data_IF_313458773218
#
_entry.id   IF_313458773218
#
_cell.length_a   1.000
_cell.length_b   1.000
_cell.length_c   1.000
_cell.angle_alpha   90.00
_cell.angle_beta   90.00
_cell.angle_gamma   90.00
#
_symmetry.space_group_name_H-M   'P 1'
#
loop_
_entity.id
_entity.type
_entity.pdbx_description
1 polymer ?
#
# COMPACT_ATOMS: atom_id res chain seq x y z
N UNK A 1 12.35 -10.32 -14.25
CA UNK A 1 13.87 -9.75 -14.67
C UNK A 1 14.00 -8.50 -14.49
N UNK A 2 12.84 -8.45 -13.45
CA UNK A 2 12.60 -6.42 -13.09
C UNK A 2 13.00 -6.70 -11.55
N UNK A 3 13.95 -7.29 -10.99
CA UNK A 3 13.61 -8.24 -9.92
C UNK A 3 15.57 -7.49 -8.72
N UNK A 4 16.25 -6.74 -9.91
CA UNK A 4 17.55 -6.85 -9.71
C UNK A 4 17.95 -5.06 -9.45
N UNK A 5 17.33 -4.31 -10.19
CA UNK A 5 17.48 -2.89 -10.08
C UNK A 5 16.92 -2.05 -8.50
N UNK A 6 18.09 -1.85 -7.92
CA UNK A 6 17.97 -1.42 -6.26
C UNK A 6 17.23 -0.44 -6.56
N UNK A 7 17.17 0.24 -5.18
CA UNK A 7 16.31 1.57 -5.11
C UNK A 7 17.33 3.12 -5.76
N UNK A 8 18.11 2.90 -6.59
CA UNK A 8 18.53 3.69 -7.40
C UNK A 8 18.45 3.83 -8.72
N UNK A 9 17.46 2.94 -8.98
CA UNK A 9 16.69 2.81 -10.41
C UNK A 9 14.89 3.70 -10.30
N UNK A 10 14.63 3.37 -9.11
CA UNK A 10 13.53 4.60 -8.81
C UNK A 10 13.73 6.06 -9.53
N UNK A 11 14.73 6.41 -8.51
CA UNK A 11 14.75 7.99 -9.83
C UNK A 11 15.48 8.31 -10.62
N UNK A 12 15.53 6.91 -11.48
CA UNK A 12 15.52 7.00 -12.79
C UNK A 12 14.10 6.81 -13.92
N UNK A 13 13.10 6.51 -13.12
CA UNK A 13 11.92 6.40 -13.83
C UNK A 13 10.98 7.41 -13.17
N UNK A 14 10.49 8.12 -14.18
CA UNK A 14 9.80 9.36 -13.48
C UNK A 14 8.68 8.46 -13.09
N UNK A 15 8.16 9.26 -12.05
CA UNK A 15 6.83 9.10 -10.64
C UNK A 15 5.22 8.63 -11.53
N UNK A 16 4.92 9.50 -13.19
CA UNK A 16 4.34 8.60 -13.73
C UNK A 16 4.56 7.32 -14.09
N UNK A 17 5.45 7.04 -14.69
CA UNK A 17 5.65 5.40 -15.35
C UNK A 17 5.54 4.31 -14.68
N UNK A 18 6.48 4.77 -12.89
CA UNK A 18 6.69 3.48 -12.17
C UNK A 18 4.86 3.75 -11.18
N UNK A 19 3.95 4.73 -11.46
CA UNK A 19 2.88 4.47 -11.04
C UNK A 19 2.00 3.89 -11.94
N UNK A 20 2.36 4.01 -13.34
CA UNK A 20 1.13 3.02 -14.45
C UNK A 20 1.71 1.61 -14.33
N UNK A 21 2.93 1.56 -13.87
CA UNK A 21 3.33 0.09 -13.77
C UNK A 21 3.08 -0.73 -12.64
N UNK A 22 2.91 0.33 -11.12
CA UNK A 22 1.99 -0.57 -10.35
C UNK A 22 0.63 -0.83 -10.62
N UNK A 23 -0.02 0.02 -10.98
CA UNK A 23 -1.67 0.12 -11.57
C UNK A 23 -1.69 -1.33 -12.55
N UNK A 24 -1.04 -1.65 -13.12
CA UNK A 24 -0.94 -2.56 -14.33
C UNK A 24 -0.54 -3.62 -13.50
N UNK A 25 0.01 -3.59 -12.45
CA UNK A 25 0.87 -4.87 -11.85
C UNK A 25 -1.01 -5.19 -11.01
N UNK A 26 -1.11 -4.49 -10.37
CA UNK A 26 -2.56 -4.44 -9.50
C UNK A 26 -3.48 -4.86 -10.21
N UNK A 27 -3.99 -4.36 -11.52
CA UNK A 27 -5.20 -5.04 -12.50
C UNK A 27 -4.85 -6.46 -13.08
N UNK A 28 -3.39 -7.07 -13.09
CA UNK A 28 -3.57 -8.59 -13.36
C UNK A 28 -3.30 -9.37 -12.25
N UNK A 29 -2.63 -9.12 -10.72
CA UNK A 29 -2.48 -10.05 -9.96
C UNK A 29 -3.41 -10.16 -8.98
N UNK A 30 -4.79 -8.59 -8.95
CA UNK A 30 -4.86 -8.48 -7.36
C UNK A 30 -5.99 -9.47 -7.40
N UNK A 31 -6.80 -9.07 -8.63
CA UNK A 31 -8.49 -10.67 -8.89
C UNK A 31 -7.85 -11.78 -8.03
N UNK A 32 -6.68 -12.36 -8.22
CA UNK A 32 -6.27 -13.78 -7.62
C UNK A 32 -5.85 -13.26 -6.12
N UNK A 33 -5.47 -12.06 -5.79
CA UNK A 33 -4.64 -12.15 -4.36
C UNK A 33 -5.92 -11.54 -3.40
N UNK A 34 -6.64 -10.37 -3.80
CA UNK A 34 -6.72 -9.67 -3.24
C UNK A 34 -6.33 -8.77 -2.04
N UNK A 35 -5.13 -8.16 -2.09
CA UNK A 35 -4.15 -7.42 -1.46
C UNK A 35 -4.78 -6.24 -1.43
N UNK A 36 -4.82 -5.18 -2.25
CA UNK A 36 -5.58 -4.19 -2.31
C UNK A 36 -7.12 -3.81 -2.93
N UNK A 37 -7.71 -2.98 -2.23
CA UNK A 37 -8.80 -3.22 -1.44
C UNK A 37 -9.75 -1.68 -1.94
N UNK A 38 -9.01 -0.48 -2.11
CA UNK A 38 -9.56 0.71 -2.72
C UNK A 38 -8.36 1.50 -3.34
N UNK A 39 -8.49 1.86 -4.36
CA UNK A 39 -7.33 2.73 -5.46
C UNK A 39 -8.57 3.85 -6.27
N UNK A 40 -7.74 4.92 -6.20
CA UNK A 40 -8.69 6.53 -7.10
C UNK A 40 -7.61 6.05 -8.54
N UNK A 41 -7.73 5.07 -9.58
CA UNK A 41 -6.39 5.87 -10.60
C UNK A 41 -6.18 7.15 -11.20
N UNK A 42 -7.73 7.78 -10.94
CA UNK A 42 -7.52 9.20 -11.75
C UNK A 42 -7.24 10.49 -10.67
N UNK A 43 -6.99 10.26 -9.33
CA UNK A 43 -6.34 10.80 -8.33
C UNK A 43 -4.87 10.71 -8.45
N UNK A 44 -4.27 8.94 -8.19
CA UNK A 44 -3.03 8.45 -8.31
C UNK A 44 -1.98 9.06 -9.68
N UNK A 45 -2.95 8.72 -11.05
CA UNK A 45 -2.51 9.47 -11.69
C UNK A 45 -2.16 10.99 -11.98
N UNK A 46 -2.55 11.90 -11.21
CA UNK A 46 -2.62 13.45 -11.32
C UNK A 46 -1.81 13.43 -9.79
N UNK A 47 -1.49 12.99 -8.58
CA UNK A 47 -0.21 13.16 -8.09
C UNK A 47 0.93 12.72 -8.88
N UNK A 48 0.78 11.46 -9.43
CA UNK A 48 2.09 11.46 -10.36
C UNK A 48 2.74 12.24 -11.38
N UNK A 49 1.60 13.16 -11.72
CA UNK A 49 1.78 14.04 -12.65
C UNK A 49 2.59 15.15 -11.92
N UNK A 50 1.90 15.42 -11.09
CA UNK A 50 2.20 16.90 -10.38
C UNK A 50 3.65 16.26 -9.70
N UNK A 51 4.25 15.05 -8.99
CA UNK A 51 5.45 14.89 -8.87
C UNK A 51 6.42 15.10 -10.11
N UNK A 52 6.29 14.66 -11.03
CA UNK A 52 7.11 14.97 -12.15
C UNK A 52 7.31 16.44 -12.13
N UNK A 53 6.22 17.05 -12.41
CA UNK A 53 6.41 18.81 -12.48
C UNK A 53 7.39 19.46 -11.70
N UNK A 54 6.87 18.67 -10.39
CA UNK A 54 7.99 19.40 -9.24
C UNK A 54 9.63 19.30 -9.49
N UNK A 55 9.97 17.86 -9.77
CA UNK A 55 11.22 17.59 -10.18
C UNK A 55 11.62 18.65 -11.40
N UNK A 56 10.46 18.66 -12.45
CA UNK A 56 11.13 19.61 -13.45
C UNK A 56 11.12 20.68 -13.17
N UNK A 57 10.54 21.35 -12.52
CA UNK A 57 10.49 22.63 -11.57
C UNK A 57 11.84 22.52 -11.23
N UNK A 58 12.33 22.09 -10.48
CA UNK A 58 13.40 22.40 -9.82
C UNK A 58 12.59 22.37 -7.90
N UNK A 59 11.85 22.17 -7.72
CA UNK A 59 11.32 22.25 -6.15
C UNK A 59 12.11 21.20 -5.39
N UNK A 60 12.26 21.76 -3.86
CA UNK A 60 12.26 20.98 -3.05
C UNK A 60 12.00 19.61 -2.87
N UNK A 61 12.76 18.43 -3.14
CA UNK A 61 11.53 17.34 -3.03
C UNK A 61 11.73 16.51 -1.21
N UNK A 62 10.83 16.37 -0.82
CA UNK A 62 10.74 14.97 0.24
C UNK A 62 11.32 13.94 0.18
N UNK A 63 11.80 13.14 1.15
CA UNK A 63 11.97 11.82 0.93
C UNK A 63 11.66 10.91 0.01
N UNK A 64 10.10 11.24 0.28
CA UNK A 64 9.61 9.58 -0.99
C UNK A 64 8.75 10.36 -1.91
N UNK A 65 9.15 11.44 -2.61
CA UNK A 65 9.00 11.80 -3.29
C UNK A 65 8.77 11.39 -4.98
N UNK A 66 7.17 11.24 -5.04
CA UNK A 66 7.01 10.30 -6.31
C UNK A 66 6.96 8.74 -5.84
N UNK A 67 6.94 8.22 -4.96
CA UNK A 67 7.05 7.26 -4.44
C UNK A 67 5.46 6.79 -4.18
N UNK A 68 4.86 5.93 -4.86
CA UNK A 68 3.45 4.98 -4.63
C UNK A 68 3.73 4.36 -3.38
N UNK A 69 2.51 4.40 -2.42
CA UNK A 69 2.83 3.91 -0.81
C UNK A 69 1.17 3.19 -0.37
N UNK A 70 1.38 2.17 -0.44
CA UNK A 70 0.46 1.29 -0.23
C UNK A 70 -0.03 1.67 1.54
N UNK A 71 -1.35 2.04 1.76
CA UNK A 71 -1.69 2.60 2.97
C UNK A 71 -2.71 1.74 3.41
N UNK A 72 -2.40 0.46 5.19
CA UNK A 72 -3.07 -0.28 5.33
C UNK A 72 -4.34 0.41 5.55
N UNK A 73 -5.52 -0.39 5.53
CA UNK A 73 -6.90 -0.12 5.63
C UNK A 73 -7.44 0.10 7.34
N UNK A 74 -6.38 0.86 8.03
CA UNK A 74 -6.79 0.41 9.24
C UNK A 74 -6.41 2.22 9.81
N UNK A 75 -5.53 2.69 8.58
CA UNK A 75 -5.40 4.06 8.43
C UNK A 75 -6.31 4.59 7.84
N UNK A 76 -6.18 6.31 8.07
CA UNK A 76 -7.91 6.65 7.21
C UNK A 76 -7.00 7.76 6.02
N UNK A 77 -7.77 7.54 5.10
CA UNK A 77 -7.16 8.30 3.49
C UNK A 77 -8.43 9.56 3.63
N UNK A 78 -7.78 10.55 2.91
CA UNK A 78 -9.26 11.45 2.41
C UNK A 78 -9.30 11.34 1.68
N UNK A 79 -10.21 11.32 0.95
CA UNK A 79 -11.47 10.74 -0.15
C UNK A 79 -11.28 9.62 -0.95
N UNK A 80 -10.65 8.59 0.13
CA UNK A 80 -10.54 7.24 -0.09
C UNK A 80 -11.32 6.23 0.90
N UNK A 81 -11.86 5.46 0.18
CA UNK A 81 -12.72 4.25 1.00
C UNK A 81 -11.83 3.67 2.07
N UNK A 82 -12.05 3.92 3.59
CA UNK A 82 -11.42 3.82 4.32
C UNK A 82 -12.30 2.63 5.81
N UNK A 83 -12.26 1.43 5.71
CA UNK A 83 -13.37 0.87 6.24
C UNK A 83 -13.11 -0.21 7.37
N UNK A 84 -11.27 -0.10 7.71
CA UNK A 84 -10.70 -1.08 8.89
C UNK A 84 -11.01 -2.47 8.92
N UNK A 85 -11.55 -2.90 7.64
CA UNK A 85 -12.12 -4.13 7.42
C UNK A 85 -13.39 -4.58 8.13
N UNK A 86 -14.04 -3.54 8.16
CA UNK A 86 -15.57 -3.68 9.01
C UNK A 86 -16.65 -2.99 8.39
N UNK A 87 -17.65 -4.22 8.67
CA UNK A 87 -19.15 -3.83 7.96
C UNK A 87 -20.12 -2.44 8.36
N UNK A 88 -18.96 -2.01 9.70
CA UNK A 88 -19.74 -0.59 10.06
C UNK A 88 -19.24 0.46 9.53
N UNK A 89 -17.97 0.60 8.61
CA UNK A 89 -17.46 1.86 8.36
C UNK A 89 -17.70 1.28 6.29
N UNK A 90 -17.86 0.19 6.09
CA UNK A 90 -17.85 -0.71 4.41
C UNK A 90 -18.23 0.83 3.71
N UNK A 91 -18.91 1.83 4.18
CA UNK A 91 -18.88 2.83 2.91
C UNK A 91 -18.61 3.90 3.34
N UNK A 92 -17.25 4.19 4.23
CA UNK A 92 -16.48 5.44 4.82
C UNK A 92 -16.08 5.88 4.10
N UNK A 93 -16.50 7.31 3.70
CA UNK A 93 -15.00 8.12 2.61
C UNK A 93 -14.60 9.07 3.59
N UNK A 94 -13.93 9.47 4.45
CA UNK A 94 -13.35 10.83 4.91
C UNK A 94 -12.69 11.85 4.37
N UNK A 95 -12.73 12.84 4.92
CA UNK A 95 -12.32 13.68 5.00
C UNK A 95 -11.07 14.53 4.98
N UNK A 96 -10.47 13.75 6.11
CA UNK A 96 -9.01 14.38 6.78
C UNK A 96 -8.14 13.06 6.31
N UNK A 97 -6.88 12.86 6.47
CA UNK A 97 -5.99 12.11 6.62
C UNK A 97 -5.68 11.71 8.19
N UNK A 98 -5.09 10.41 8.65
CA UNK A 98 -4.62 10.46 9.71
C UNK A 98 -2.84 10.95 9.74
N UNK A 99 -2.96 11.33 10.98
CA UNK A 99 -1.31 11.87 11.05
C UNK A 99 -0.13 10.86 10.11
N UNK A 100 0.05 9.84 9.86
CA UNK A 100 1.09 9.00 9.86
C UNK A 100 0.72 8.96 8.33
N UNK A 101 -0.66 9.21 7.73
CA UNK A 101 -0.99 9.53 5.99
C UNK A 101 -0.75 10.88 5.72
N UNK A 102 -1.05 12.05 6.71
CA UNK A 102 -0.46 13.08 6.63
C UNK A 102 1.23 13.48 6.35
N UNK A 103 2.04 12.70 7.18
CA UNK A 103 3.37 12.77 7.45
C UNK A 103 4.05 12.18 5.94
N UNK A 104 3.70 10.68 5.92
CA UNK A 104 3.67 10.01 4.15
C UNK A 104 3.20 10.96 2.86
N UNK A 105 2.18 11.90 2.72
CA UNK A 105 2.47 12.90 1.86
C UNK A 105 2.79 13.53 1.58
N UNK A 106 3.38 14.42 3.28
CA UNK A 106 3.95 15.56 3.38
C UNK A 106 5.85 15.45 2.93
N UNK A 107 6.22 14.24 2.72
CA UNK A 107 7.25 14.01 2.33
C UNK A 107 7.08 13.63 0.61
N UNK A 108 6.16 13.96 0.17
CA UNK A 108 5.63 13.68 -1.72
C UNK A 108 5.40 12.55 -1.83
N UNK A 109 5.22 11.62 -1.22
CA UNK A 109 4.73 10.45 -1.15
C UNK A 109 3.36 10.80 -2.44
N UNK A 110 2.91 9.36 -2.85
CA UNK A 110 1.54 8.93 -3.92
C UNK A 110 1.33 8.18 -2.90
N UNK A 111 -0.11 9.01 -2.11
CA UNK A 111 -1.25 7.74 -1.41
C UNK A 111 -1.69 6.93 -2.47
N UNK A 112 -1.48 5.85 -2.46
CA UNK A 112 -1.47 4.75 -3.70
C UNK A 112 -2.73 4.12 -3.97
N UNK A 113 -2.70 3.51 -2.62
CA UNK A 113 -3.99 2.64 -2.26
C UNK A 113 -4.29 2.29 -0.89
N UNK A 114 -5.49 1.25 -0.53
CA UNK A 114 -5.57 0.55 0.64
C UNK A 114 -5.61 -0.53 0.17
N UNK A 115 -4.56 -1.16 1.52
CA UNK A 115 -3.98 -2.80 1.62
C UNK A 115 -4.96 -3.17 2.62
N UNK A 116 -5.69 -4.19 2.44
CA UNK A 116 -6.22 -5.20 3.12
C UNK A 116 -5.91 -5.75 4.65
N UNK A 117 -6.90 -5.51 5.99
CA UNK A 117 -6.50 -6.29 6.96
C UNK A 117 -7.36 -6.75 7.39
N UNK A 118 -7.65 -7.68 8.84
CA UNK A 118 -8.42 -8.08 8.96
C UNK A 118 -9.51 -6.76 9.62
N UNK A 119 -10.55 -7.21 10.49
CA UNK A 119 -11.29 -6.06 10.58
C UNK A 119 -10.96 -5.64 12.33
N UNK A 120 -10.92 -4.22 12.19
CA UNK A 120 -10.07 -3.62 13.15
C UNK A 120 -8.45 -3.95 13.38
N UNK A 121 -7.83 -4.53 12.35
CA UNK A 121 -6.39 -5.49 12.85
C UNK A 121 -6.77 -6.29 13.45
N UNK A 122 -7.54 -6.70 14.80
CA UNK A 122 -7.95 -7.97 15.23
C UNK A 122 -7.47 -9.23 14.71
N UNK A 123 -6.92 -9.93 14.43
CA UNK A 123 -6.40 -11.65 14.23
C UNK A 123 -5.08 -11.27 12.99
N UNK A 124 -4.23 -12.89 13.22
CA UNK A 124 -3.08 -13.32 12.81
C UNK A 124 -3.88 -13.84 11.23
N UNK A 125 -5.07 -13.42 10.58
CA UNK A 125 -4.97 -13.73 9.23
C UNK A 125 -5.69 -12.76 8.67
N UNK A 126 -5.69 -12.20 7.72
CA UNK A 126 -5.64 -11.50 6.84
C UNK A 126 -7.10 -11.61 5.86
N UNK A 127 -8.52 -11.43 6.58
CA UNK A 127 -9.85 -11.70 6.13
C UNK A 127 -10.40 -10.93 6.70
N UNK A 128 -11.37 -10.09 5.84
CA UNK A 128 -12.81 -9.74 6.62
C UNK A 128 -14.23 -9.92 6.21
N UNK A 129 -15.49 -9.32 6.43
CA UNK A 129 -16.59 -9.14 5.48
C UNK A 129 -16.82 -8.20 4.59
N UNK A 130 -16.05 -7.26 4.58
CA UNK A 130 -16.25 -6.21 3.83
C UNK A 130 -15.48 -6.85 2.20
N UNK A 131 -14.29 -7.12 2.66
CA UNK A 131 -13.63 -7.04 1.29
C UNK A 131 -13.12 -8.91 0.91
N UNK A 132 -13.20 -10.08 1.75
CA UNK A 132 -13.27 -11.14 1.84
C UNK A 132 -11.57 -11.46 2.38
N UNK A 133 -10.91 -12.73 1.62
CA UNK A 133 -9.53 -13.30 2.03
C UNK A 133 -8.33 -12.55 1.10
N UNK A 134 -7.45 -12.56 2.06
CA UNK A 134 -6.11 -11.96 0.64
C UNK A 134 -5.67 -12.96 1.03
N UNK A 135 -4.84 -13.39 -0.27
CA UNK A 135 -4.21 -15.41 -0.76
C UNK A 135 -2.61 -14.55 -0.37
N UNK A 136 -2.23 -15.55 -0.08
CA UNK A 136 -0.11 -15.73 -0.11
C UNK A 136 0.15 -15.77 -1.79
N UNK A 137 0.94 -15.06 -1.87
CA UNK A 137 1.47 -14.97 -3.33
C UNK A 137 1.90 -16.14 -3.87
N UNK A 138 2.58 -17.13 -2.72
CA UNK A 138 3.41 -17.96 -2.93
C UNK A 138 2.20 -19.38 -3.25
N UNK A 139 1.67 -19.34 -2.65
CA UNK A 139 0.11 -20.22 -2.34
C UNK A 139 -1.14 -19.52 -2.30
N UNK A 140 -1.79 -19.57 -3.35
CA UNK A 140 -3.21 -19.19 -3.54
C UNK A 140 -4.37 -19.65 -2.17
N UNK A 141 -4.08 -20.55 -2.04
CA UNK A 141 -4.73 -21.70 -0.73
C UNK A 141 -4.52 -21.25 0.73
N UNK A 142 -3.42 -20.58 1.03
CA UNK A 142 -2.49 -20.12 2.17
C UNK A 142 -2.72 -18.54 2.61
N UNK A 143 -2.73 -18.65 3.80
CA UNK A 143 -3.43 -16.61 4.12
C UNK A 143 -1.54 -16.42 3.98
N UNK A 144 -1.90 -15.22 3.96
CA UNK A 144 -0.52 -14.07 3.99
C UNK A 144 -0.06 -13.58 4.99
N UNK A 145 -0.92 -13.86 6.48
CA UNK A 145 -1.30 -13.89 8.00
C UNK A 145 -1.03 -12.76 7.79
N UNK A 146 -1.34 -11.97 9.01
CA UNK A 146 -2.37 -10.74 10.04
C UNK A 146 -1.18 -9.71 10.68
N UNK A 147 -1.61 -8.69 11.14
CA UNK A 147 -3.07 -7.85 10.68
C UNK A 147 -2.43 -7.09 9.03
N UNK A 148 -1.08 -6.90 8.81
CA UNK A 148 -0.65 -6.51 7.26
C UNK A 148 -0.45 -7.17 6.02
N UNK A 149 -1.44 -8.21 5.89
CA UNK A 149 -1.15 -9.46 5.10
C UNK A 149 -1.77 -8.84 3.52
N UNK A 150 -2.22 -7.57 3.20
CA UNK A 150 -2.33 -7.33 2.55
C UNK A 150 -1.52 -6.28 2.26
N UNK A 151 -0.89 -4.99 2.85
CA UNK A 151 0.20 -4.44 2.68
C UNK A 151 1.59 -6.09 1.96
N UNK A 152 1.95 -6.76 2.71
CA UNK A 152 3.09 -7.97 2.55
C UNK A 152 2.43 -8.36 1.48
N UNK A 153 1.60 -8.73 0.79
CA UNK A 153 1.26 -9.70 -0.08
C UNK A 153 1.38 -8.41 -1.53
N UNK A 154 0.45 -7.49 -1.23
CA UNK A 154 1.05 -6.51 -2.61
C UNK A 154 2.66 -6.07 -2.92
N UNK A 155 3.38 -6.20 -1.68
CA UNK A 155 4.68 -5.83 -1.87
C UNK A 155 5.12 -7.49 -2.67
N UNK A 156 4.72 -8.37 -2.22
CA UNK A 156 5.78 -9.64 -2.49
C UNK A 156 4.93 -10.21 -4.11
N UNK A 157 4.22 -9.20 -4.88
CA UNK A 157 3.49 -9.33 -6.21
C UNK A 157 3.97 -8.03 -6.51
N UNK A 158 4.90 -6.97 -6.45
CA UNK A 158 5.95 -5.86 -6.90
C UNK A 158 4.39 -4.84 -7.26
N UNK A 159 3.01 -5.08 -6.43
CA UNK A 159 2.01 -3.91 -6.77
C UNK A 159 2.23 -2.58 -6.50
N UNK A 160 3.05 -2.08 -5.70
CA UNK A 160 3.89 -1.14 -5.31
C UNK A 160 5.34 -1.38 -3.96
N UNK A 161 6.89 -0.31 -4.58
CA UNK A 161 7.37 -0.53 -3.66
C UNK A 161 7.80 -0.69 -2.64
N UNK A 162 6.58 0.47 -1.50
CA UNK A 162 6.44 0.73 -0.43
C UNK A 162 4.99 0.34 0.11
N UNK A 163 4.58 0.10 1.11
CA UNK A 163 3.70 -0.04 1.86
C UNK A 163 3.84 0.50 3.34
N UNK A 164 2.75 0.99 4.28
CA UNK A 164 2.42 1.07 5.26
C UNK A 164 2.10 -0.75 6.30
N UNK A 165 2.19 -0.45 7.57
CA UNK A 165 1.55 -1.52 8.06
C UNK A 165 1.40 -1.13 10.24
N UNK A 166 1.11 -1.90 10.65
CA UNK A 166 0.99 -2.19 11.69
C UNK A 166 1.67 -3.05 12.70
N UNK A 167 2.28 -2.90 13.72
CA UNK A 167 2.63 -3.98 14.48
C UNK A 167 2.25 -4.34 16.07
N UNK A 168 1.47 -4.21 17.04
CA UNK A 168 1.50 -4.76 18.14
C UNK A 168 1.82 -6.03 18.74
N UNK A 169 1.68 -6.90 18.20
CA UNK A 169 2.23 -8.45 18.38
C UNK A 169 2.86 -9.08 17.36
N UNK A 170 3.44 -8.29 15.92
CA UNK A 170 4.03 -9.50 14.63
C UNK A 170 2.95 -8.93 14.16
N UNK A 171 1.94 -8.08 13.97
CA UNK A 171 0.86 -7.59 12.39
C UNK A 171 1.53 -7.27 11.48
N UNK A 172 2.83 -6.75 11.01
CA UNK A 172 4.16 -6.12 10.88
C UNK A 172 5.10 -7.38 10.05
N UNK A 173 5.79 -7.56 10.58
CA UNK A 173 6.80 -9.14 10.48
C UNK A 173 6.16 -9.66 10.30
N UNK A 174 5.43 -10.68 11.00
CA UNK A 174 4.82 -12.12 10.66
C UNK A 174 4.13 -12.35 9.01
N UNK A 175 3.37 -10.99 8.68
CA UNK A 175 3.08 -11.14 7.01
C UNK A 175 4.12 -10.42 5.86
N UNK A 176 5.44 -10.42 6.37
CA UNK A 176 6.25 -10.13 5.87
C UNK A 176 6.87 -11.14 5.63
N UNK A 177 7.47 -12.03 7.39
CA UNK A 177 8.26 -13.40 6.97
C UNK A 177 6.98 -13.94 5.89
N UNK A 178 5.95 -14.44 5.75
CA UNK A 178 4.80 -15.62 5.24
C UNK A 178 5.03 -14.80 3.52
N UNK A 179 5.24 -13.84 3.32
CA UNK A 179 5.06 -13.07 1.87
C UNK A 179 6.61 -12.46 1.37
N UNK A 180 7.94 -12.83 2.45
CA UNK A 180 9.23 -13.12 1.59
C UNK A 180 9.21 -11.55 1.34
N UNK A 181 9.06 -10.06 2.00
CA UNK A 181 9.12 -9.49 1.90
C UNK A 181 10.22 -8.67 3.00
N UNK A 182 10.62 -7.47 2.77
CA UNK A 182 11.28 -6.95 4.09
C UNK A 182 10.26 -6.42 5.11
N UNK A 183 10.26 -6.62 6.57
CA UNK A 183 9.37 -5.75 7.43
C UNK A 183 10.19 -5.10 8.38
N UNK A 184 10.22 -4.00 8.31
CA UNK A 184 11.13 -2.63 9.85
C UNK A 184 9.98 -2.43 10.70
N UNK A 185 10.16 -2.71 11.78
CA UNK A 185 9.26 -1.91 12.74
C UNK A 185 10.34 -1.28 13.59
N UNK A 186 10.34 0.10 13.78
CA UNK A 186 11.23 0.90 15.08
C UNK A 186 10.65 0.63 15.68
N UNK A 187 12.24 0.64 17.23
CA UNK A 187 12.13 0.40 18.67
C UNK A 187 10.73 1.52 18.79
N UNK A 188 10.74 1.43 19.92
CA UNK A 188 9.80 2.63 20.66
C UNK A 188 10.66 3.55 20.92
#
# INVERSE_FOLDING_TARGET
>A
RLLSRGLGDVYKRQPLELTKSCIEQIEKLNPSINAVVAINNADVLKQAKKAEDDVMSGSELGLLHGLPVGIKDLNIVKNLRSTSGSKIYENRIPESDDTIVEDIRSEGAIIFCKTNTPEFGAGGNTKNFVYGATSNPFDLTKTPAGSSGGSAAALACNMMPLANGSDYGGSLRTPAGFCGVNGFRPSP
#
